data_IF_433967530553
#
_entry.id   IF_433967530553
#
_cell.length_a   1.000
_cell.length_b   1.000
_cell.length_c   1.000
_cell.angle_alpha   90.00
_cell.angle_beta   90.00
_cell.angle_gamma   90.00
#
_symmetry.space_group_name_H-M   'P 1'
#
loop_
_entity.id
_entity.type
_entity.pdbx_description
1 polymer ?
#
# COMPACT_ATOMS: atom_id res chain seq x y z
N UNK A 1 -42.68 -34.04 -26.11
CA UNK A 1 -43.15 -35.19 -25.07
C UNK A 1 -41.88 -35.27 -24.55
N UNK A 2 -42.44 -35.92 -22.75
CA UNK A 2 -41.62 -36.46 -21.90
C UNK A 2 -40.47 -35.29 -21.17
N UNK A 3 -41.43 -34.94 -19.92
CA UNK A 3 -40.51 -34.14 -19.43
C UNK A 3 -39.90 -34.62 -18.68
N UNK A 4 -38.85 -34.72 -17.57
CA UNK A 4 -38.47 -35.06 -16.45
C UNK A 4 -37.52 -33.98 -15.53
N UNK A 5 -38.08 -33.88 -14.21
CA UNK A 5 -37.53 -32.72 -13.23
C UNK A 5 -36.94 -33.80 -12.50
N UNK A 6 -35.66 -33.70 -11.70
CA UNK A 6 -35.63 -34.85 -10.34
C UNK A 6 -34.87 -33.36 -9.62
N UNK A 7 -35.21 -33.29 -8.29
CA UNK A 7 -34.85 -32.15 -7.38
C UNK A 7 -34.52 -33.09 -6.42
N UNK A 8 -33.50 -32.79 -5.55
CA UNK A 8 -32.89 -33.48 -4.20
C UNK A 8 -32.05 -32.58 -3.13
N UNK A 9 -32.96 -32.27 -2.13
CA UNK A 9 -32.58 -31.26 -0.86
C UNK A 9 -32.15 -32.36 0.00
N UNK A 10 -31.17 -31.76 0.78
CA UNK A 10 -30.47 -32.83 1.75
C UNK A 10 -29.86 -31.64 3.40
N UNK A 11 -30.56 -31.56 4.06
CA UNK A 11 -30.59 -30.49 5.40
C UNK A 11 -29.62 -31.13 6.24
N UNK A 12 -28.44 -30.43 7.01
CA UNK A 12 -27.46 -30.98 7.62
C UNK A 12 -27.75 -30.20 9.20
N UNK A 13 -27.82 -31.01 10.43
CA UNK A 13 -28.07 -31.23 11.68
C UNK A 13 -26.90 -30.20 12.52
N UNK A 14 -26.72 -29.49 13.38
CA UNK A 14 -26.44 -29.05 14.32
C UNK A 14 -25.83 -29.81 15.52
N UNK A 15 -24.48 -29.74 15.77
CA UNK A 15 -24.21 -30.54 17.12
C UNK A 15 -24.37 -29.89 18.51
N UNK A 16 -24.32 -30.31 19.60
CA UNK A 16 -24.04 -29.38 20.95
C UNK A 16 -23.05 -29.83 21.32
N UNK A 17 -22.43 -28.15 22.06
CA UNK A 17 -21.42 -28.30 23.14
C UNK A 17 -21.64 -28.69 24.73
N UNK A 18 -20.65 -29.46 25.89
CA UNK A 18 -20.43 -29.53 26.99
C UNK A 18 -20.37 -28.16 27.60
N UNK A 19 -20.75 -28.32 29.03
CA UNK A 19 -20.37 -27.29 29.83
C UNK A 19 -19.62 -27.44 30.52
N UNK A 20 -18.43 -26.12 31.75
CA UNK A 20 -17.84 -26.77 32.31
C UNK A 20 -18.29 -26.49 33.81
N UNK A 21 -17.56 -27.44 34.71
CA UNK A 21 -17.95 -27.38 36.28
C UNK A 21 -16.89 -26.19 37.12
N UNK A 22 -17.67 -25.99 38.26
CA UNK A 22 -16.89 -25.14 39.64
C UNK A 22 -17.09 -25.92 40.87
N UNK A 23 -15.31 -25.92 41.22
CA UNK A 23 -15.45 -26.03 42.64
C UNK A 23 -15.25 -25.32 43.83
N UNK A 24 -15.73 -25.44 44.75
CA UNK A 24 -15.82 -24.99 46.18
C UNK A 24 -14.68 -24.83 47.42
N UNK A 25 -15.04 -23.47 47.86
CA UNK A 25 -13.53 -23.50 49.22
C UNK A 25 -14.45 -23.36 49.80
N UNK A 26 -13.33 -24.40 51.15
CA UNK A 26 -13.91 -24.50 52.87
C UNK A 26 -13.95 -23.39 53.65
N UNK A 27 -14.35 -23.17 54.74
CA UNK A 27 -14.38 -22.35 55.75
C UNK A 27 -13.27 -21.48 57.05
N UNK A 28 -13.40 -20.54 57.25
CA UNK A 28 -12.69 -19.44 58.52
C UNK A 28 -13.14 -20.38 60.08
N UNK A 29 -12.03 -20.65 60.93
CA UNK A 29 -12.09 -20.72 62.21
C UNK A 29 -11.62 -19.55 63.04
N UNK A 30 -12.50 -19.40 64.13
CA UNK A 30 -12.91 -18.42 64.90
C UNK A 30 -11.87 -18.85 66.34
N UNK A 31 -11.23 -18.18 67.24
CA UNK A 31 -11.73 -18.33 68.60
C UNK A 31 -11.06 -17.06 69.41
N UNK A 32 -11.70 -16.59 70.26
CA UNK A 32 -12.10 -16.43 71.89
C UNK A 32 -10.79 -16.12 72.42
N UNK A 33 -10.89 -14.47 73.46
CA UNK A 33 -9.88 -14.19 74.09
C UNK A 33 -10.28 -14.94 75.81
N UNK A 34 -9.64 -15.05 76.70
CA UNK A 34 -9.79 -15.35 77.73
C UNK A 34 -8.68 -14.69 78.67
N UNK A 35 -8.77 -13.61 79.78
CA UNK A 35 -7.45 -12.97 80.55
C UNK A 35 -6.70 -13.75 81.96
N UNK A 36 -5.89 -13.25 82.29
CA UNK A 36 -5.06 -13.43 83.32
C UNK A 36 -3.66 -13.30 83.50
N UNK A 37 -3.00 -13.12 84.93
CA UNK A 37 -2.84 -11.69 85.30
C UNK A 37 -1.55 -11.32 85.56
N UNK A 38 -1.74 -9.94 86.15
CA UNK A 38 -0.49 -9.01 86.82
C UNK A 38 0.79 -9.47 87.04
N UNK A 39 1.79 -9.29 86.56
CA UNK A 39 3.27 -9.11 86.86
C UNK A 39 3.66 -7.97 87.43
N UNK A 40 4.32 -7.99 88.60
CA UNK A 40 5.63 -6.47 89.33
C UNK A 40 5.97 -5.54 88.35
N UNK A 41 6.21 -4.32 88.72
CA UNK A 41 6.74 -3.57 88.07
C UNK A 41 8.58 -3.24 88.45
N UNK A 42 9.54 -4.11 88.03
CA UNK A 42 10.55 -3.54 88.02
C UNK A 42 11.55 -2.92 87.32
N UNK A 43 12.68 -1.38 87.79
CA UNK A 43 12.62 -0.66 86.53
C UNK A 43 13.49 -1.26 85.93
N UNK A 44 13.03 -0.84 84.72
CA UNK A 44 13.41 -1.34 83.54
C UNK A 44 14.08 0.42 82.73
N UNK A 45 15.11 -0.13 81.53
CA UNK A 45 16.24 1.60 81.47
C UNK A 45 15.22 2.18 80.46
N UNK A 46 15.17 3.32 81.12
CA UNK A 46 14.58 4.36 80.25
C UNK A 46 15.15 4.47 78.71
N UNK A 47 14.06 4.28 78.27
CA UNK A 47 14.45 3.70 76.40
C UNK A 47 14.09 5.37 76.18
N UNK A 48 15.47 6.14 75.77
CA UNK A 48 15.01 7.44 74.82
C UNK A 48 14.83 7.27 73.70
N UNK A 49 13.34 7.73 73.85
CA UNK A 49 12.75 7.84 72.15
C UNK A 49 13.58 8.48 70.96
N UNK A 50 14.20 7.59 70.46
CA UNK A 50 14.34 7.96 69.14
C UNK A 50 13.10 8.72 68.08
N UNK A 51 13.13 9.98 67.74
CA UNK A 51 12.16 10.71 67.07
C UNK A 51 11.87 9.17 65.57
N UNK A 52 11.08 9.10 65.44
CA UNK A 52 10.41 8.21 64.85
C UNK A 52 10.44 9.18 63.24
N UNK A 53 11.24 8.77 62.50
CA UNK A 53 11.26 9.00 61.23
C UNK A 53 9.63 9.17 60.38
N UNK A 54 8.77 9.72 60.82
CA UNK A 54 7.39 9.77 59.67
C UNK A 54 7.99 10.00 58.14
N UNK A 55 7.29 8.79 57.51
CA UNK A 55 7.77 8.45 56.15
C UNK A 55 6.29 9.56 55.70
N UNK A 56 6.71 10.54 54.98
CA UNK A 56 5.89 11.70 54.33
C UNK A 56 5.52 11.02 52.91
N UNK A 57 3.78 10.41 52.76
CA UNK A 57 4.05 9.98 51.56
C UNK A 57 4.55 10.68 50.33
N UNK A 58 5.50 10.07 49.46
CA UNK A 58 5.82 10.59 48.47
C UNK A 58 4.83 10.86 47.30
N UNK A 59 4.70 12.18 46.62
CA UNK A 59 4.30 12.39 45.28
C UNK A 59 4.25 11.80 44.25
N UNK A 60 3.59 10.48 43.63
CA UNK A 60 3.77 9.59 42.77
C UNK A 60 3.63 10.83 41.45
N UNK A 61 4.67 10.67 40.70
CA UNK A 61 4.41 11.59 39.59
C UNK A 61 3.83 10.40 38.51
N UNK A 62 2.17 11.27 37.95
CA UNK A 62 1.48 10.80 37.23
C UNK A 62 2.41 10.61 35.76
N UNK A 63 1.96 9.61 34.79
CA UNK A 63 2.82 9.94 33.79
C UNK A 63 2.08 10.99 32.87
N UNK A 64 3.27 11.44 32.59
CA UNK A 64 2.80 12.82 31.57
C UNK A 64 2.34 11.69 30.33
N UNK A 65 1.31 12.04 29.79
CA UNK A 65 1.22 11.81 28.48
C UNK A 65 1.88 13.02 27.37
N UNK A 66 2.85 12.06 26.73
CA UNK A 66 3.80 13.11 26.16
C UNK A 66 3.07 12.99 24.54
N UNK A 67 2.52 14.36 23.86
CA UNK A 67 2.21 14.34 22.35
C UNK A 67 3.10 13.42 21.86
N UNK A 68 3.29 12.34 21.21
CA UNK A 68 3.93 11.77 20.05
C UNK A 68 3.83 12.63 18.87
N UNK A 69 4.55 13.07 18.13
CA UNK A 69 4.09 13.51 16.56
C UNK A 69 3.54 12.33 15.79
N UNK A 70 2.20 13.44 15.51
CA UNK A 70 1.41 12.68 14.39
C UNK A 70 2.71 12.79 13.10
N UNK A 71 2.71 11.31 12.32
CA UNK A 71 3.22 11.79 11.45
C UNK A 71 2.60 12.51 10.30
N UNK A 72 3.26 13.52 9.83
CA UNK A 72 2.76 14.34 8.62
C UNK A 72 3.48 14.37 7.32
N UNK A 73 2.59 14.29 6.21
CA UNK A 73 2.65 14.46 4.92
C UNK A 73 3.50 15.33 4.52
N UNK A 74 4.31 15.05 3.67
CA UNK A 74 5.15 16.29 3.25
C UNK A 74 4.19 17.25 1.66
N UNK A 75 3.91 18.46 2.32
CA UNK A 75 3.16 18.85 1.28
C UNK A 75 3.35 19.40 0.05
N UNK A 76 2.51 19.25 -1.08
CA UNK A 76 2.88 19.60 -2.45
C UNK A 76 1.93 21.02 -3.00
N UNK A 77 2.30 21.32 -3.80
CA UNK A 77 1.72 22.82 -4.62
C UNK A 77 2.01 23.22 -5.61
N UNK A 78 1.47 22.60 -7.05
CA UNK A 78 1.15 22.68 -8.43
C UNK A 78 2.10 23.90 -8.56
N UNK A 79 3.02 24.11 -9.19
CA UNK A 79 3.94 25.44 -10.05
C UNK A 79 3.81 25.67 -11.49
N UNK A 80 3.02 24.36 -12.30
CA UNK A 80 2.72 24.77 -13.53
C UNK A 80 1.56 24.01 -13.91
N UNK A 81 1.06 24.06 -14.86
CA UNK A 81 -0.15 23.38 -15.60
C UNK A 81 0.56 21.97 -16.37
N UNK A 82 -0.64 20.88 -15.83
CA UNK A 82 0.49 19.47 -16.31
C UNK A 82 -0.48 18.36 -15.91
N UNK A 83 -0.09 17.20 -16.47
CA UNK A 83 -1.43 15.96 -16.33
C UNK A 83 -0.76 15.33 -15.01
N UNK A 84 -1.67 15.08 -14.18
CA UNK A 84 -1.33 14.30 -13.42
C UNK A 84 -1.73 12.52 -13.85
N UNK A 85 -1.60 11.57 -13.95
CA UNK A 85 -0.96 10.22 -14.21
C UNK A 85 -1.86 8.94 -13.29
N UNK A 86 -1.83 7.88 -14.09
CA UNK A 86 -2.50 6.23 -13.51
C UNK A 86 -1.40 5.98 -12.77
N UNK A 87 -0.25 6.34 -13.38
CA UNK A 87 1.02 5.76 -12.86
C UNK A 87 2.36 6.68 -13.22
N UNK A 88 3.47 6.35 -12.72
CA UNK A 88 4.90 7.19 -12.11
C UNK A 88 5.71 7.29 -13.14
N UNK A 89 4.94 7.88 -14.79
CA UNK A 89 5.89 8.13 -15.65
C UNK A 89 4.89 8.83 -16.92
N UNK A 90 5.60 9.63 -18.59
CA UNK A 90 4.58 10.21 -19.14
C UNK A 90 3.69 9.29 -19.91
N UNK A 91 4.17 8.00 -19.73
CA UNK A 91 3.58 6.72 -20.23
C UNK A 91 1.93 6.54 -20.23
N UNK A 92 1.71 6.29 -18.65
CA UNK A 92 0.57 6.00 -18.08
C UNK A 92 -0.79 7.39 -18.90
N UNK A 93 -1.67 6.88 -18.39
CA UNK A 93 -3.05 7.04 -18.83
C UNK A 93 -3.25 8.68 -18.40
N UNK A 94 -3.89 9.97 -18.55
CA UNK A 94 -4.05 10.71 -18.12
C UNK A 94 -5.39 10.49 -16.60
N UNK A 95 -5.37 11.36 -15.83
CA UNK A 95 -6.17 10.91 -14.78
C UNK A 95 -6.75 12.20 -14.50
N UNK A 96 -6.28 12.98 -14.34
CA UNK A 96 -6.53 14.51 -13.72
C UNK A 96 -5.43 15.68 -14.54
N UNK A 97 -5.75 16.86 -14.59
CA UNK A 97 -5.20 18.18 -14.80
C UNK A 97 -5.54 18.93 -13.56
N UNK A 98 -4.05 19.36 -13.95
CA UNK A 98 -2.99 20.29 -12.43
C UNK A 98 -2.99 21.22 -13.07
N UNK A 99 -3.58 22.38 -11.80
CA UNK A 99 -3.51 23.83 -12.36
C UNK A 99 -2.45 24.37 -11.16
N UNK A 100 -1.57 25.22 -11.98
CA UNK A 100 -0.61 26.11 -10.92
C UNK A 100 -1.88 26.82 -9.46
N UNK A 101 -1.41 26.27 -8.05
CA UNK A 101 -1.67 26.52 -6.76
C UNK A 101 -2.80 25.56 -6.27
N UNK A 102 -2.87 24.34 -7.20
CA UNK A 102 -3.52 23.02 -6.25
C UNK A 102 -2.53 22.58 -5.37
N UNK A 103 -3.26 22.26 -4.37
CA UNK A 103 -2.54 22.17 -2.78
C UNK A 103 -2.77 20.57 -2.44
N UNK A 104 -2.17 20.22 -1.69
CA UNK A 104 -2.29 18.75 -1.52
C UNK A 104 -0.90 17.92 -0.66
N UNK A 105 -1.03 16.45 -0.39
CA UNK A 105 0.11 15.86 0.22
C UNK A 105 0.81 15.23 -0.82
N UNK A 106 1.85 14.60 -0.36
CA UNK A 106 2.67 13.20 -1.18
C UNK A 106 2.36 12.30 -0.44
N UNK A 107 1.47 11.09 -1.25
CA UNK A 107 1.24 9.53 -0.62
C UNK A 107 2.15 8.89 -0.88
N UNK A 108 2.76 8.79 -1.80
CA UNK A 108 4.14 7.64 -2.08
C UNK A 108 4.47 8.05 -3.27
N UNK A 109 5.98 7.39 -3.47
CA UNK A 109 6.88 7.53 -4.22
C UNK A 109 6.65 5.92 -5.16
N UNK A 110 7.60 6.12 -6.34
CA UNK A 110 8.15 5.15 -6.89
C UNK A 110 9.28 4.71 -6.75
N UNK A 111 9.76 3.29 -6.64
CA UNK A 111 11.65 3.31 -6.36
C UNK A 111 11.82 2.98 -7.81
N UNK A 112 11.03 3.34 -8.82
CA UNK A 112 12.00 3.29 -10.57
C UNK A 112 11.85 4.81 -11.02
N UNK A 113 11.55 5.49 -10.23
CA UNK A 113 11.02 6.86 -11.22
C UNK A 113 11.10 7.86 -10.02
N UNK A 114 11.44 9.30 -9.94
CA UNK A 114 11.65 10.10 -8.97
C UNK A 114 9.65 10.89 -9.09
N UNK A 115 8.33 10.08 -10.34
CA UNK A 115 7.64 10.90 -9.42
C UNK A 115 7.06 10.43 -8.33
N UNK A 116 5.96 11.30 -8.11
CA UNK A 116 5.42 11.48 -6.90
C UNK A 116 3.85 11.57 -6.55
N UNK A 117 3.39 10.49 -5.74
CA UNK A 117 1.85 10.10 -5.57
C UNK A 117 1.58 11.12 -4.93
N UNK A 118 0.71 12.05 -5.43
CA UNK A 118 -0.03 12.80 -4.65
C UNK A 118 -1.51 13.24 -4.24
N UNK A 119 -2.13 13.29 -3.55
CA UNK A 119 -3.49 13.53 -2.73
C UNK A 119 -3.68 15.15 -2.87
N UNK A 120 -4.22 15.62 -3.95
CA UNK A 120 -4.67 16.88 -3.56
C UNK A 120 -6.11 17.13 -3.58
N UNK A 121 -6.37 18.52 -2.49
CA UNK A 121 -7.54 18.58 -1.70
C UNK A 121 -8.92 18.62 -2.72
N UNK A 122 -8.43 19.23 -3.87
CA UNK A 122 -9.62 19.31 -4.25
C UNK A 122 -9.99 18.18 -5.32
N UNK A 123 -9.98 16.84 -5.22
CA UNK A 123 -10.33 15.61 -6.04
C UNK A 123 -10.07 14.56 -4.65
N UNK A 124 -10.96 13.47 -4.52
CA UNK A 124 -10.92 12.36 -4.11
C UNK A 124 -10.30 11.30 -4.30
N UNK A 125 -9.20 11.40 -5.06
CA UNK A 125 -8.39 10.13 -5.44
C UNK A 125 -6.94 10.69 -5.28
N UNK A 126 -5.81 9.87 -5.85
CA UNK A 126 -4.78 10.02 -5.61
C UNK A 126 -3.79 9.73 -7.32
N UNK A 127 -2.80 10.35 -7.75
CA UNK A 127 -2.38 10.63 -8.63
C UNK A 127 -1.23 10.54 -8.79
N UNK A 128 -0.57 10.06 -10.40
CA UNK A 128 0.98 10.17 -10.04
C UNK A 128 1.48 11.47 -10.70
N UNK A 129 2.06 12.58 -10.09
CA UNK A 129 2.82 13.77 -11.18
C UNK A 129 4.41 13.65 -10.64
N UNK A 130 4.86 14.28 -12.28
CA UNK A 130 6.28 14.88 -12.03
C UNK A 130 6.78 15.70 -11.26
N UNK A 131 8.07 15.58 -10.69
CA UNK A 131 8.55 16.21 -9.71
C UNK A 131 9.05 17.86 -10.38
N UNK A 132 8.97 17.87 -11.66
CA UNK A 132 9.14 18.88 -12.53
C UNK A 132 8.19 19.97 -11.83
N UNK A 133 6.85 19.86 -11.70
CA UNK A 133 5.30 20.28 -11.89
C UNK A 133 4.91 20.44 -10.23
N UNK A 134 5.92 20.16 -9.41
CA UNK A 134 5.82 20.50 -7.79
C UNK A 134 6.32 21.11 -7.32
N UNK A 135 5.99 21.68 -6.51
CA UNK A 135 6.71 22.49 -5.19
C UNK A 135 6.59 21.57 -3.90
N UNK A 136 7.89 20.95 -3.36
CA UNK A 136 7.54 19.65 -2.42
C UNK A 136 7.89 20.28 -1.12
N UNK A 137 7.27 20.67 -0.18
CA UNK A 137 7.71 21.02 1.77
C UNK A 137 8.16 19.82 2.47
N UNK A 138 8.94 19.33 3.06
CA UNK A 138 9.03 18.33 3.52
C UNK A 138 9.98 16.75 3.06
N UNK A 139 10.23 15.89 4.31
CA UNK A 139 10.76 15.30 3.71
C UNK A 139 10.23 14.09 2.88
N UNK A 140 10.07 14.22 1.38
CA UNK A 140 9.80 12.78 0.62
C UNK A 140 10.85 11.74 1.19
N UNK A 141 11.42 10.99 1.84
CA UNK A 141 12.48 10.00 2.14
C UNK A 141 12.24 9.60 3.44
N UNK A 142 10.97 9.95 3.62
CA UNK A 142 10.05 9.04 4.63
C UNK A 142 8.43 8.65 4.09
N UNK A 143 8.51 8.72 3.14
CA UNK A 143 7.32 8.11 2.13
C UNK A 143 7.51 7.51 1.78
N UNK A 144 6.52 6.15 2.05
CA UNK A 144 6.50 4.94 1.44
C UNK A 144 6.71 4.88 -0.27
N UNK A 145 7.14 3.14 -0.68
CA UNK A 145 7.13 3.28 -2.28
C UNK A 145 5.92 2.65 -2.30
N UNK A 146 5.26 2.95 -3.46
CA UNK A 146 3.80 2.21 -3.72
C UNK A 146 3.65 2.31 -5.28
N UNK A 147 3.00 1.22 -5.69
CA UNK A 147 3.26 0.24 -7.24
C UNK A 147 1.30 0.63 -7.66
N UNK A 148 1.46 1.49 -8.52
CA UNK A 148 0.31 1.97 -9.49
C UNK A 148 -0.57 0.46 -9.50
N UNK A 149 -1.60 0.04 -9.07
CA UNK A 149 -2.71 -0.67 -9.16
C UNK A 149 -3.68 -0.29 -10.84
N UNK A 150 -3.07 -0.49 -11.88
CA UNK A 150 -3.58 -0.22 -12.98
C UNK A 150 -5.05 -1.12 -13.67
N UNK A 151 -5.35 -2.24 -12.97
CA UNK A 151 -6.64 -2.87 -13.29
C UNK A 151 -7.39 -1.78 -12.54
N UNK A 152 -7.56 -1.06 -11.13
CA UNK A 152 -8.67 0.07 -10.45
C UNK A 152 -9.03 1.09 -11.26
N UNK A 153 -8.46 1.26 -12.28
CA UNK A 153 -8.26 2.55 -12.87
C UNK A 153 -9.87 2.82 -13.66
N UNK A 154 -10.19 1.97 -13.92
CA UNK A 154 -11.50 1.37 -14.85
C UNK A 154 -11.32 0.18 -16.13
N UNK A 155 -13.02 -0.08 -16.38
CA UNK A 155 -12.85 -1.20 -17.19
C UNK A 155 -12.91 -0.86 -18.42
N UNK A 156 -11.79 -1.96 -19.33
CA UNK A 156 -11.43 -1.99 -20.46
C UNK A 156 -12.45 -2.67 -21.13
N UNK A 157 -12.77 -2.01 -22.30
CA UNK A 157 -14.20 -2.47 -22.79
C UNK A 157 -13.31 -3.69 -24.40
N UNK A 158 -12.18 -3.39 -24.88
CA UNK A 158 -11.25 -4.09 -25.62
C UNK A 158 -10.72 -5.36 -25.56
N UNK A 159 -9.97 -5.40 -24.11
CA UNK A 159 -9.57 -6.73 -23.85
C UNK A 159 -7.97 -6.67 -23.70
N UNK A 160 -7.09 -7.58 -24.11
CA UNK A 160 -5.36 -7.40 -23.97
C UNK A 160 -5.54 -7.56 -25.40
N UNK A 161 -3.84 -6.84 -25.96
CA UNK A 161 -3.78 -7.13 -27.57
C UNK A 161 -3.19 -8.63 -27.95
N UNK A 162 -3.63 -8.99 -28.76
CA UNK A 162 -3.44 -10.64 -29.52
C UNK A 162 -1.96 -10.47 -30.04
N UNK A 163 -1.61 -11.62 -30.09
CA UNK A 163 -0.25 -12.00 -31.15
C UNK A 163 0.94 -11.21 -30.76
N UNK A 164 0.77 -11.17 -29.46
CA UNK A 164 2.35 -10.77 -28.65
C UNK A 164 3.34 -11.62 -28.63
N UNK A 165 4.51 -11.03 -29.84
CA UNK A 165 5.40 -11.94 -29.98
C UNK A 165 6.83 -10.91 -30.30
N UNK A 166 7.91 -11.29 -29.59
CA UNK A 166 9.08 -10.60 -29.38
C UNK A 166 10.33 -10.98 -30.47
N UNK A 167 11.39 -10.88 -31.12
CA UNK A 167 12.58 -11.09 -31.89
C UNK A 167 13.79 -10.44 -31.47
N UNK A 168 14.67 -10.71 -31.44
CA UNK A 168 16.09 -9.80 -30.60
C UNK A 168 16.49 -10.03 -32.56
N UNK A 169 17.36 -9.06 -32.41
CA UNK A 169 18.32 -8.69 -33.68
C UNK A 169 19.34 -7.82 -32.75
N UNK A 170 20.89 -8.67 -32.50
CA UNK A 170 21.98 -7.83 -31.83
C UNK A 170 21.29 -7.18 -30.52
N UNK A 171 21.89 -6.30 -29.78
CA UNK A 171 21.21 -5.42 -28.85
C UNK A 171 19.97 -4.61 -28.63
N UNK A 172 19.20 -5.44 -29.88
CA UNK A 172 17.38 -4.72 -29.99
C UNK A 172 16.65 -6.07 -29.74
N UNK A 173 15.10 -5.62 -29.04
CA UNK A 173 14.49 -6.64 -29.12
C UNK A 173 13.35 -5.50 -29.60
N UNK A 174 12.85 -6.48 -31.18
CA UNK A 174 11.34 -5.66 -31.58
C UNK A 174 10.15 -6.14 -30.91
N UNK A 175 8.99 -5.58 -30.51
CA UNK A 175 8.06 -5.93 -30.10
C UNK A 175 7.06 -6.36 -31.09
N UNK A 176 6.02 -7.12 -31.60
CA UNK A 176 4.72 -7.04 -32.52
C UNK A 176 3.36 -7.27 -31.26
N UNK A 177 2.35 -6.87 -32.19
CA UNK A 177 0.86 -7.51 -31.83
C UNK A 177 -0.05 -7.20 -32.88
N UNK A 178 -1.56 -7.94 -32.64
CA UNK A 178 -2.29 -7.71 -33.15
C UNK A 178 -2.96 -6.17 -33.13
N UNK A 179 -3.39 -5.28 -34.05
CA UNK A 179 -4.45 -4.24 -34.21
C UNK A 179 -5.46 -4.18 -33.34
N UNK A 180 -5.94 -3.89 -32.33
CA UNK A 180 -7.31 -3.33 -31.18
C UNK A 180 -8.23 -2.63 -32.10
N UNK A 181 -9.26 -3.28 -32.20
CA UNK A 181 -9.95 -2.24 -33.43
C UNK A 181 -10.54 -1.46 -32.12
N UNK A 182 -10.24 -0.13 -32.08
CA UNK A 182 -11.13 0.62 -30.96
C UNK A 182 -11.94 1.74 -31.39
N UNK A 183 -13.15 2.31 -30.96
CA UNK A 183 -13.55 3.52 -31.59
C UNK A 183 -13.09 5.01 -31.82
N UNK A 184 -12.94 5.92 -32.44
CA UNK A 184 -12.17 7.05 -31.98
C UNK A 184 -11.90 7.83 -30.57
N UNK A 185 -13.38 7.82 -30.08
CA UNK A 185 -13.86 8.44 -28.76
C UNK A 185 -13.22 7.87 -27.92
N UNK A 186 -12.45 6.51 -27.45
CA UNK A 186 -12.05 5.89 -26.80
C UNK A 186 -10.31 5.30 -27.29
N UNK A 187 -10.17 5.47 -28.21
CA UNK A 187 -8.37 5.05 -28.24
C UNK A 187 -7.55 5.70 -27.94
N UNK A 188 -6.76 5.00 -27.12
CA UNK A 188 -5.49 5.81 -26.28
C UNK A 188 -3.91 4.40 -26.63
N UNK A 189 -4.42 3.90 -27.40
CA UNK A 189 -3.32 3.00 -28.50
C UNK A 189 -3.14 1.83 -27.09
N UNK A 190 -1.59 1.79 -26.58
CA UNK A 190 -1.23 0.85 -25.85
C UNK A 190 -0.05 1.17 -25.11
N UNK A 191 0.07 0.34 -24.12
CA UNK A 191 1.19 0.83 -22.90
C UNK A 191 2.17 -0.57 -22.42
N UNK A 192 3.52 -0.16 -23.14
CA UNK A 192 4.27 -1.56 -22.75
C UNK A 192 4.87 -0.75 -21.38
N UNK A 193 5.34 -1.72 -19.96
CA UNK A 193 5.94 -1.59 -18.83
C UNK A 193 7.00 -3.28 -18.96
N UNK A 194 8.09 -2.56 -18.85
CA UNK A 194 9.26 -3.42 -19.50
C UNK A 194 10.53 -3.20 -18.49
N UNK A 195 11.10 -4.28 -18.51
CA UNK A 195 12.75 -4.13 -17.65
C UNK A 195 13.28 -4.64 -18.77
N UNK A 196 14.40 -3.73 -19.06
CA UNK A 196 15.83 -3.77 -20.21
C UNK A 196 17.15 -3.57 -19.59
N UNK A 197 17.84 -4.46 -20.32
CA UNK A 197 19.32 -3.59 -20.18
C UNK A 197 19.72 -2.95 -21.17
N UNK A 198 20.48 -1.64 -20.90
CA UNK A 198 20.91 -0.70 -21.15
C UNK A 198 22.06 -0.46 -20.83
N UNK A 199 23.19 -0.67 -21.50
CA UNK A 199 24.38 -0.18 -20.73
C UNK A 199 25.09 -0.42 -19.81
N UNK A 200 24.71 -1.81 -19.39
CA UNK A 200 25.04 -2.36 -18.17
C UNK A 200 23.90 -2.09 -17.42
N UNK A 201 23.15 -1.60 -17.33
CA UNK A 201 22.19 -1.35 -16.14
C UNK A 201 20.66 -1.66 -16.68
N UNK A 202 20.16 -2.11 -15.46
CA UNK A 202 18.92 -3.08 -15.49
C UNK A 202 17.71 -1.77 -14.95
N UNK A 203 17.05 -1.09 -16.33
CA UNK A 203 16.55 -0.15 -16.34
C UNK A 203 14.82 -0.55 -16.07
N UNK A 204 13.86 -0.13 -15.86
CA UNK A 204 12.52 0.28 -15.61
C UNK A 204 12.60 0.82 -16.83
N UNK A 205 11.47 0.67 -17.83
CA UNK A 205 10.89 1.11 -19.02
C UNK A 205 9.40 1.28 -19.57
N UNK A 206 8.89 2.55 -19.83
CA UNK A 206 7.83 2.60 -19.96
C UNK A 206 7.62 3.06 -21.10
N UNK A 207 6.87 2.97 -22.25
CA UNK A 207 6.62 3.41 -23.54
C UNK A 207 5.03 3.35 -23.58
N UNK A 208 3.79 4.46 -24.09
CA UNK A 208 3.03 4.63 -24.69
C UNK A 208 2.89 5.30 -26.18
N UNK A 209 1.65 4.18 -26.53
CA UNK A 209 1.39 5.04 -28.11
C UNK A 209 0.18 5.52 -27.96
N UNK A 210 -0.38 6.41 -29.10
CA UNK A 210 -1.08 7.79 -29.42
C UNK A 210 -2.43 6.90 -29.92
N UNK A 211 -2.61 5.59 -30.42
CA UNK A 211 -3.53 5.24 -30.99
C UNK A 211 -3.56 3.71 -31.43
N UNK A 212 -4.49 3.06 -31.85
CA UNK A 212 -4.14 1.49 -32.13
C UNK A 212 -3.23 1.23 -33.43
N UNK A 213 -3.28 2.53 -34.44
CA UNK A 213 -2.05 1.97 -35.57
C UNK A 213 -0.89 1.81 -35.51
N UNK A 214 -0.07 1.67 -34.02
CA UNK A 214 1.43 1.34 -33.73
C UNK A 214 1.17 0.19 -33.18
N UNK A 215 1.47 -0.91 -34.19
CA UNK A 215 1.87 -2.32 -33.35
C UNK A 215 2.98 -2.82 -33.55
N UNK A 216 4.03 -2.31 -33.43
CA UNK A 216 5.46 -2.50 -33.57
C UNK A 216 6.15 -1.76 -32.02
N UNK A 217 6.59 -2.15 -31.77
CA UNK A 217 8.39 -1.43 -31.01
C UNK A 217 9.57 -2.17 -30.82
N UNK A 218 10.32 -1.17 -31.22
CA UNK A 218 11.71 -1.60 -30.80
C UNK A 218 12.44 -0.79 -29.99
N UNK A 219 13.24 -1.54 -28.80
CA UNK A 219 13.91 -0.96 -27.40
C UNK A 219 15.50 -2.12 -27.42
N UNK A 220 15.75 -1.12 -27.47
CA UNK A 220 17.46 -1.50 -26.72
C UNK A 220 17.44 -2.25 -25.54
N UNK A 221 18.01 -3.46 -25.86
CA UNK A 221 18.04 -4.19 -24.48
C UNK A 221 19.36 -5.13 -24.71
N UNK A 222 20.49 -4.96 -23.92
CA UNK A 222 21.87 -5.22 -24.09
C UNK A 222 21.68 -6.36 -23.26
N UNK A 223 23.02 -7.32 -23.97
CA UNK A 223 23.48 -8.53 -22.99
C UNK A 223 23.69 -8.21 -21.79
N UNK A 224 23.95 -9.29 -20.77
CA UNK A 224 25.22 -8.81 -19.54
C UNK A 224 24.75 -7.99 -18.03
N UNK A 225 23.21 -7.80 -18.38
CA UNK A 225 22.49 -7.79 -16.85
C UNK A 225 22.57 -9.19 -16.37
N UNK A 226 22.32 -9.02 -14.55
CA UNK A 226 22.25 -9.98 -14.00
C UNK A 226 20.70 -11.11 -14.05
N UNK A 227 19.67 -9.59 -14.33
CA UNK A 227 18.18 -10.73 -14.39
C UNK A 227 17.61 -10.22 -15.67
N UNK A 228 17.29 -11.05 -16.47
CA UNK A 228 16.85 -11.48 -17.47
C UNK A 228 15.83 -10.42 -17.40
N UNK A 229 15.44 -9.46 -19.00
CA UNK A 229 14.63 -8.38 -19.10
C UNK A 229 13.58 -9.18 -19.29
N UNK A 230 12.24 -8.62 -19.31
CA UNK A 230 10.63 -9.45 -19.33
C UNK A 230 10.14 -7.70 -19.49
N UNK A 231 8.71 -7.89 -19.80
CA UNK A 231 7.91 -6.88 -19.65
C UNK A 231 6.09 -6.89 -20.32
N UNK A 232 5.19 -6.15 -20.12
CA UNK A 232 3.94 -7.20 -20.63
C UNK A 232 3.86 -5.67 -21.58
N UNK A 233 2.26 -6.06 -21.92
CA UNK A 233 1.96 -5.04 -23.30
C UNK A 233 0.13 -4.57 -22.63
N UNK A 234 -0.17 -4.26 -22.57
CA UNK A 234 -1.86 -3.29 -22.14
C UNK A 234 -2.71 -2.49 -23.65
N UNK A 235 -3.84 -2.79 -23.95
CA UNK A 235 -4.20 -1.75 -24.61
C UNK A 235 -4.91 -0.83 -23.69
N UNK A 236 -4.89 -0.07 -24.34
CA UNK A 236 -5.12 1.54 -23.12
C UNK A 236 -6.34 2.10 -23.79
N UNK A 237 -7.60 2.21 -23.53
CA UNK A 237 -9.04 2.94 -23.48
C UNK A 237 -9.08 4.34 -22.49
N UNK A 238 -9.62 5.37 -22.93
CA UNK A 238 -10.38 6.10 -22.18
C UNK A 238 -10.78 6.08 -20.77
N UNK A 239 -11.01 4.82 -20.18
CA UNK A 239 -11.32 4.81 -19.12
C UNK A 239 -10.59 3.64 -18.45
N UNK A 240 -9.80 3.23 -18.83
CA UNK A 240 -7.93 2.27 -18.36
C UNK A 240 -7.16 1.55 -19.13
N UNK A 241 -7.17 0.69 -18.47
CA UNK A 241 -6.40 -0.40 -19.04
C UNK A 241 -6.97 -1.81 -19.23
N UNK A 242 -6.39 -2.40 -20.33
CA UNK A 242 -6.75 -4.12 -20.15
C UNK A 242 -5.77 -4.56 -19.03
N UNK A 243 -6.03 -6.20 -18.99
CA UNK A 243 -5.04 -6.80 -18.55
C UNK A 243 -4.23 -6.99 -19.09
N UNK A 244 -3.09 -7.12 -18.50
CA UNK A 244 -1.50 -7.92 -19.01
C UNK A 244 -1.36 -8.89 -19.92
N UNK A 245 -0.68 -8.96 -20.54
CA UNK A 245 -0.13 -9.54 -21.62
C UNK A 245 1.27 -10.18 -21.50
N UNK A 246 1.76 -10.59 -21.25
CA UNK A 246 3.63 -10.61 -20.85
C UNK A 246 4.10 -10.66 -22.44
N UNK A 247 5.37 -10.00 -22.51
CA UNK A 247 5.63 -10.26 -23.55
C UNK A 247 6.84 -11.45 -23.98
N UNK A 248 6.99 -12.13 -24.53
CA UNK A 248 8.04 -13.61 -24.53
C UNK A 248 9.14 -12.93 -24.73
N UNK A 249 9.65 -12.62 -24.24
CA UNK A 249 11.00 -11.99 -24.45
C UNK A 249 12.05 -12.91 -24.50
N UNK A 250 12.54 -12.91 -25.78
CA UNK A 250 13.89 -13.89 -26.28
C UNK A 250 15.57 -13.62 -26.08
#
# INVERSE_FOLDING_TARGET
MIALLLTLSACGTAQIAPTATSTPLPPSATLTDTPAPTASVTPSATITRTPTITLTPTITETPTITPSPTFDLPDVVVNTQAHCRYGPSKAYLHAADLYPGDTGVVWGRFAYSAWLWIKLDKINYACWAAPSVLDVTGDINTIRYTTPDLMKVGSNQYGPPHNVAATRDGNQVTITWDRMVMTEDKDRGYFIEAWVCQNGAYLWWTVSFPDQYTTTYTVQDDSGCKEPSKGEIRTVEKHGFSEPVPIPWP
#
